data_IF_676862530930
#
_entry.id   IF_676862530930
#
_cell.length_a   1.000
_cell.length_b   1.000
_cell.length_c   1.000
_cell.angle_alpha   90.00
_cell.angle_beta   90.00
_cell.angle_gamma   90.00
#
_symmetry.space_group_name_H-M   'P 1'
#
loop_
_entity.id
_entity.type
_entity.pdbx_description
1 polymer ?
#
# COMPACT_ATOMS: atom_id res chain seq x y z
N UNK A 1 -23.62 -1.12 -0.92
CA UNK A 1 -22.48 -2.04 -0.14
C UNK A 1 -22.04 -3.00 -1.10
N UNK A 2 -21.12 -3.33 -0.68
CA UNK A 2 -20.85 -4.61 -2.22
C UNK A 2 -21.40 -5.82 -1.76
N UNK A 3 -22.05 -6.53 -2.46
CA UNK A 3 -22.84 -7.49 -2.80
C UNK A 3 -21.51 -9.19 -2.66
N UNK A 4 -20.40 -8.91 -2.55
CA UNK A 4 -19.11 -9.56 -2.33
C UNK A 4 -17.96 -8.85 -1.85
N UNK A 5 -16.88 -9.76 -1.85
CA UNK A 5 -15.48 -9.30 -0.82
C UNK A 5 -14.84 -8.38 -1.68
N UNK A 6 -14.51 -7.14 -1.62
CA UNK A 6 -13.97 -5.99 -2.76
C UNK A 6 -12.76 -6.72 -2.23
N UNK A 7 -11.60 -6.72 -3.17
CA UNK A 7 -10.01 -7.31 -3.26
C UNK A 7 -9.47 -6.01 -4.26
N UNK A 8 -8.79 -4.76 -3.86
CA UNK A 8 -7.98 -4.12 -4.35
C UNK A 8 -6.56 -4.71 -4.59
N UNK A 9 -6.44 -5.30 -6.15
CA UNK A 9 -4.85 -5.43 -6.11
C UNK A 9 -3.95 -3.99 -7.18
N UNK A 10 -2.42 -4.40 -6.46
CA UNK A 10 -1.64 -3.98 -7.48
C UNK A 10 -1.68 -4.65 -8.51
N UNK A 11 -1.13 -3.61 -9.95
CA UNK A 11 -0.96 -4.38 -11.02
C UNK A 11 0.86 -5.32 -11.67
N UNK A 12 1.29 -5.04 -10.27
CA UNK A 12 2.66 -5.29 -10.37
C UNK A 12 3.00 -6.43 -8.63
N UNK A 13 3.49 -7.68 -8.82
CA UNK A 13 3.83 -8.12 -7.41
C UNK A 13 5.16 -7.10 -7.25
N UNK A 14 5.21 -7.28 -5.16
CA UNK A 14 6.33 -7.01 -4.87
C UNK A 14 7.63 -7.51 -5.16
N UNK A 15 8.81 -7.42 -5.12
CA UNK A 15 10.09 -7.87 -5.26
C UNK A 15 10.14 -8.64 -3.66
N UNK A 16 10.95 -9.96 -3.61
CA UNK A 16 11.16 -10.38 -2.29
C UNK A 16 12.46 -9.90 -1.90
N UNK A 17 12.72 -9.72 -0.69
CA UNK A 17 14.13 -9.01 0.01
C UNK A 17 14.34 -8.00 -0.06
N UNK A 18 13.23 -6.94 -0.47
CA UNK A 18 13.53 -5.42 -0.57
C UNK A 18 12.37 -4.72 0.89
N UNK A 19 12.63 -3.39 1.33
CA UNK A 19 11.63 -3.19 2.03
C UNK A 19 10.52 -2.05 1.20
N UNK A 20 9.00 -2.31 1.25
CA UNK A 20 8.14 -1.61 0.42
C UNK A 20 7.50 -0.85 1.63
N UNK A 21 6.48 0.08 1.18
CA UNK A 21 6.06 1.13 1.90
C UNK A 21 4.87 0.59 1.67
N UNK A 22 3.55 -0.21 2.28
CA UNK A 22 2.46 -0.46 2.01
C UNK A 22 1.49 0.70 2.81
N UNK A 23 0.55 1.01 1.81
CA UNK A 23 -0.81 2.00 2.52
C UNK A 23 -1.66 1.75 2.19
N UNK A 24 -2.94 1.52 2.92
CA UNK A 24 -4.41 1.40 2.27
C UNK A 24 -5.31 2.52 3.05
N UNK A 25 -6.14 3.31 2.23
CA UNK A 25 -7.05 4.07 2.63
C UNK A 25 -9.05 3.73 2.68
N UNK A 26 -9.45 4.03 3.45
CA UNK A 26 -10.95 4.02 2.66
C UNK A 26 -11.87 4.76 3.53
N UNK A 27 -12.17 6.16 2.75
CA UNK A 27 -13.30 7.11 3.38
C UNK A 27 -14.38 6.95 3.59
N UNK A 28 -14.84 6.10 3.03
CA UNK A 28 -16.41 5.26 3.77
C UNK A 28 -17.01 5.03 1.96
N UNK A 29 -16.39 5.54 0.83
CA UNK A 29 -16.60 5.46 -0.97
C UNK A 29 -15.45 4.75 -1.58
N UNK A 30 -14.39 4.98 -1.29
CA UNK A 30 -13.35 4.96 -1.78
C UNK A 30 -12.07 4.14 -1.30
N UNK A 31 -11.92 3.00 -1.53
CA UNK A 31 -10.70 2.17 -1.11
C UNK A 31 -9.31 2.89 -2.33
N UNK A 32 -8.59 3.25 -1.45
CA UNK A 32 -7.00 3.18 -2.05
C UNK A 32 -6.16 2.34 -1.95
N UNK A 33 -5.19 1.67 -2.54
CA UNK A 33 -3.94 1.12 -2.25
C UNK A 33 -2.54 1.86 -3.01
N UNK A 34 -2.01 1.71 -2.26
CA UNK A 34 -0.28 2.74 -2.31
C UNK A 34 0.90 1.94 -2.17
N UNK A 35 1.71 1.82 -2.87
CA UNK A 35 3.03 0.79 -2.95
C UNK A 35 4.26 2.19 -2.93
N UNK A 36 5.32 1.92 -2.24
CA UNK A 36 5.76 3.53 -1.89
C UNK A 36 5.69 4.84 -2.27
N UNK A 37 4.11 5.06 -1.69
CA UNK A 37 3.71 6.18 -2.09
C UNK A 37 2.94 6.30 -3.19
N UNK A 38 2.88 5.52 -4.16
CA UNK A 38 2.41 5.88 -5.76
C UNK A 38 1.28 4.75 -5.36
N UNK A 39 0.02 6.06 -5.85
CA UNK A 39 -1.42 4.68 -5.88
C UNK A 39 -1.39 3.82 -7.14
N UNK A 40 -1.64 2.65 -6.42
CA UNK A 40 -1.35 1.55 -7.72
C UNK A 40 -3.06 1.42 -8.17
N UNK A 41 -4.05 1.43 -7.30
CA UNK A 41 -5.41 0.66 -7.17
C UNK A 41 -6.20 1.48 -6.82
N UNK A 42 -7.23 1.67 -7.17
CA UNK A 42 -8.59 2.21 -6.13
C UNK A 42 -9.92 1.78 -6.74
N UNK A 43 -10.77 1.85 -5.76
CA UNK A 43 -11.90 0.87 -6.16
C UNK A 43 -13.04 1.53 -5.30
N UNK A 44 -14.43 1.59 -6.09
CA UNK A 44 -15.49 2.28 -5.50
C UNK A 44 -16.60 1.23 -4.77
N UNK A 45 -16.32 -0.06 -5.06
CA UNK A 45 -17.86 -0.98 -4.86
C UNK A 45 -18.08 -1.11 -3.38
N UNK A 46 -17.10 -0.65 -2.48
CA UNK A 46 -17.44 -1.03 -1.20
C UNK A 46 -17.81 0.45 -0.96
N UNK A 47 -19.10 0.83 -0.34
CA UNK A 47 -19.35 1.08 0.77
C UNK A 47 -20.40 2.00 1.66
N UNK A 48 -20.17 2.78 2.55
CA UNK A 48 -20.23 2.76 3.93
C UNK A 48 -19.48 1.94 5.03
N UNK A 49 -19.57 2.45 6.25
CA UNK A 49 -18.57 1.82 7.29
C UNK A 49 -18.19 0.83 7.20
N UNK A 50 -16.91 0.97 7.77
CA UNK A 50 -16.10 -0.88 7.59
C UNK A 50 -16.76 -1.99 7.99
N UNK A 51 -17.44 -1.67 9.35
CA UNK A 51 -18.19 -2.53 10.21
C UNK A 51 -19.78 -2.25 9.80
N UNK A 52 -20.67 -3.22 9.96
CA UNK A 52 -21.98 -3.36 9.78
C UNK A 52 -22.45 -3.14 10.68
N UNK A 53 -24.08 -2.38 10.75
CA UNK A 53 -24.63 -2.39 12.40
C UNK A 53 -24.50 -3.32 13.38
N UNK A 54 -24.48 -4.22 12.44
CA UNK A 54 -24.69 -5.62 13.08
C UNK A 54 -23.16 -6.46 13.41
N UNK A 55 -22.19 -5.89 13.31
CA UNK A 55 -20.94 -6.31 13.41
C UNK A 55 -20.19 -4.98 13.90
N UNK A 56 -20.37 -4.18 14.49
CA UNK A 56 -19.95 -2.94 15.12
C UNK A 56 -19.57 -3.63 16.85
N UNK A 57 -19.01 -4.51 16.92
CA UNK A 57 -18.40 -4.83 18.21
C UNK A 57 -16.87 -4.90 17.99
N UNK A 58 -15.90 -4.85 19.17
CA UNK A 58 -14.78 -5.00 19.76
C UNK A 58 -13.59 -5.88 18.98
N UNK A 59 -13.00 -5.41 18.06
CA UNK A 59 -12.37 -6.26 17.28
C UNK A 59 -10.64 -6.54 17.79
N UNK A 60 -10.11 -7.71 17.34
CA UNK A 60 -9.07 -8.22 17.33
C UNK A 60 -8.44 -7.66 16.44
N UNK A 61 -7.03 -6.36 16.45
CA UNK A 61 -6.39 -6.51 15.44
C UNK A 61 -5.37 -7.45 15.19
N UNK A 62 -5.18 -8.13 14.21
CA UNK A 62 -4.19 -9.12 14.22
C UNK A 62 -3.21 -8.41 12.99
N UNK A 63 -1.72 -9.06 13.07
CA UNK A 63 -0.82 -8.88 12.44
C UNK A 63 0.01 -9.49 11.96
N UNK A 64 0.43 -10.41 10.35
CA UNK A 64 1.26 -11.22 10.02
C UNK A 64 0.48 -12.24 9.88
N UNK A 65 -0.86 -12.32 10.00
CA UNK A 65 -1.69 -13.19 9.32
C UNK A 65 -3.09 -13.68 9.38
N UNK A 66 -3.72 -14.79 10.02
CA UNK A 66 -5.28 -14.78 9.96
C UNK A 66 -4.98 -15.97 11.11
N UNK A 67 -6.33 -16.01 11.80
CA UNK A 67 -6.81 -17.12 12.52
C UNK A 67 -6.79 -18.54 11.50
N UNK A 68 -7.06 -18.90 10.04
CA UNK A 68 -7.49 -19.66 9.61
C UNK A 68 -5.96 -20.38 8.53
N UNK A 69 -4.50 -19.68 9.20
CA UNK A 69 -3.44 -20.34 8.54
C UNK A 69 -2.46 -19.07 7.58
N UNK A 70 -3.39 -18.60 7.05
CA UNK A 70 -2.29 -17.56 6.02
C UNK A 70 -1.66 -16.66 6.75
N UNK A 71 -0.35 -17.31 7.04
CA UNK A 71 0.81 -16.49 7.45
C UNK A 71 1.89 -15.72 6.91
N UNK A 72 1.65 -14.72 7.01
CA UNK A 72 2.72 -13.85 6.57
C UNK A 72 4.62 -13.76 6.77
N UNK A 73 5.31 -13.53 5.74
CA UNK A 73 6.74 -14.79 6.40
C UNK A 73 7.74 -13.17 5.81
N UNK A 74 7.99 -12.76 7.04
CA UNK A 74 9.02 -11.21 5.94
C UNK A 74 9.33 -10.94 7.70
N UNK A 75 9.39 -9.01 7.70
CA UNK A 75 9.72 -7.98 8.16
C UNK A 75 8.40 -7.00 8.01
N UNK A 76 8.27 -6.42 9.25
CA UNK A 76 7.94 -5.14 9.38
C UNK A 76 7.91 -4.68 10.14
N UNK A 77 8.68 -3.11 9.56
CA UNK A 77 9.50 -2.15 10.82
C UNK A 77 8.84 -1.24 11.04
N UNK A 78 7.81 -0.73 10.18
CA UNK A 78 6.78 0.19 11.29
C UNK A 78 5.28 0.07 10.86
N UNK A 79 4.40 -0.28 11.69
CA UNK A 79 3.18 0.08 11.99
C UNK A 79 2.67 1.06 11.95
N UNK A 80 1.13 1.63 11.29
CA UNK A 80 0.37 3.20 11.58
C UNK A 80 -0.78 2.79 11.34
N UNK A 81 -1.95 2.89 12.28
CA UNK A 81 -3.48 2.99 11.83
C UNK A 81 -4.11 4.13 12.32
N UNK A 82 -4.54 4.89 11.38
CA UNK A 82 -5.64 6.05 11.64
C UNK A 82 -7.08 5.69 11.48
N UNK A 83 -7.58 6.94 12.19
CA UNK A 83 -9.17 6.79 12.35
C UNK A 83 -9.70 7.31 11.39
N UNK A 84 -8.81 8.22 10.24
CA UNK A 84 -8.93 8.38 8.71
C UNK A 84 -8.34 8.26 7.38
N UNK A 85 -8.86 7.81 6.51
CA UNK A 85 -8.22 8.40 5.50
C UNK A 85 -7.45 9.16 4.75
N UNK A 86 -6.25 8.68 4.98
CA UNK A 86 -4.59 9.36 4.46
C UNK A 86 -4.90 10.24 3.01
N UNK A 87 -4.46 10.90 2.72
CA UNK A 87 -4.24 11.52 1.30
C UNK A 87 -3.16 11.35 0.59
N UNK A 88 -3.01 11.23 -0.41
CA UNK A 88 -1.63 11.46 -1.38
C UNK A 88 -0.52 11.83 -0.53
N UNK A 89 -0.79 12.98 -0.12
CA UNK A 89 0.48 14.00 0.05
C UNK A 89 1.08 13.21 1.68
N UNK A 90 -0.25 12.68 3.11
CA UNK A 90 -0.09 12.56 3.74
C UNK A 90 0.80 10.95 3.67
N UNK A 91 0.02 9.94 2.89
CA UNK A 91 1.14 9.12 2.75
C UNK A 91 2.32 8.87 2.32
N UNK A 92 2.80 10.49 1.32
CA UNK A 92 3.80 10.20 1.35
C UNK A 92 5.25 10.94 2.69
N UNK A 93 4.16 11.59 3.24
CA UNK A 93 4.85 12.11 4.40
C UNK A 93 5.34 11.02 5.13
N UNK A 94 3.92 10.53 5.68
CA UNK A 94 4.09 8.80 6.60
C UNK A 94 5.26 7.70 6.15
N UNK A 95 5.42 7.85 4.68
CA UNK A 95 6.45 6.91 4.02
C UNK A 95 8.03 7.55 5.04
N UNK A 96 8.11 8.72 4.55
CA UNK A 96 9.84 9.90 4.65
C UNK A 96 9.71 9.68 6.13
N UNK A 97 8.72 9.79 7.22
CA UNK A 97 9.29 9.91 8.30
C UNK A 97 10.07 8.31 9.05
N UNK A 98 10.69 9.06 9.96
CA UNK A 98 11.02 8.02 10.80
C UNK A 98 11.13 8.25 11.84
N UNK A 99 10.64 9.02 12.36
CA UNK A 99 10.33 9.73 14.24
C UNK A 99 8.72 9.94 14.82
N UNK A 100 8.96 9.91 15.84
CA UNK A 100 7.69 10.49 16.63
C UNK A 100 7.27 11.99 16.21
N UNK A 101 6.25 12.54 15.30
CA UNK A 101 5.39 13.39 15.17
C UNK A 101 4.72 13.68 16.17
N UNK A 102 5.13 15.23 16.52
CA UNK A 102 3.96 15.80 17.40
C UNK A 102 2.55 15.15 17.15
N UNK A 103 1.55 15.51 18.30
CA UNK A 103 0.47 14.57 18.01
C UNK A 103 -0.65 14.60 17.07
N UNK A 104 -0.14 13.39 15.85
CA UNK A 104 -1.06 13.21 14.72
C UNK A 104 -2.27 13.48 14.57
N UNK A 105 -3.35 14.31 14.28
CA UNK A 105 -4.58 14.46 14.62
C UNK A 105 -5.25 12.78 14.36
N UNK A 106 -6.29 11.90 14.95
CA UNK A 106 -6.30 10.64 14.06
C UNK A 106 -5.43 9.39 14.05
N UNK A 107 -4.45 9.89 14.85
CA UNK A 107 -3.22 8.74 14.85
C UNK A 107 -4.27 7.58 15.97
N UNK A 108 -4.17 6.21 15.56
CA UNK A 108 -5.12 5.20 16.51
C UNK A 108 -3.83 4.06 17.39
N UNK A 109 -3.20 4.24 16.21
CA UNK A 109 -1.80 3.18 16.70
C UNK A 109 -0.40 3.39 15.84
N UNK A 110 0.32 3.61 16.56
CA UNK A 110 1.53 3.15 16.00
C UNK A 110 3.07 2.54 16.40
N UNK A 111 3.40 1.40 15.59
CA UNK A 111 4.29 0.60 16.60
C UNK A 111 5.31 1.18 15.62
N UNK A 112 6.50 0.70 16.90
CA UNK A 112 7.86 0.57 16.12
C UNK A 112 8.83 -0.48 16.73
N UNK A 113 8.33 -1.33 17.09
CA UNK A 113 8.30 -2.50 18.06
C UNK A 113 9.17 -2.78 19.12
N UNK A 114 9.36 -1.40 19.95
CA UNK A 114 10.65 -1.48 21.18
C UNK A 114 9.81 -2.10 22.22
N UNK A 115 8.33 -2.45 22.26
CA UNK A 115 8.07 -2.58 23.43
C UNK A 115 7.08 -3.98 22.86
N UNK A 116 7.09 -4.79 21.80
CA UNK A 116 5.97 -5.56 21.23
C UNK A 116 5.74 -6.53 22.14
N UNK A 117 6.17 -6.97 23.44
CA UNK A 117 5.33 -7.75 24.44
C UNK A 117 4.58 -7.27 25.46
N UNK A 118 4.52 -5.76 25.55
CA UNK A 118 3.75 -4.92 25.67
C UNK A 118 2.22 -4.65 25.29
N UNK A 119 1.96 -4.21 23.94
CA UNK A 119 1.09 -4.30 22.91
C UNK A 119 0.63 -5.90 22.09
N UNK A 120 1.16 -6.54 22.16
CA UNK A 120 1.10 -7.63 21.02
C UNK A 120 1.28 -8.81 21.78
N UNK A 121 0.41 -9.44 21.48
CA UNK A 121 0.54 -11.14 21.67
C UNK A 121 0.35 -12.33 20.86
N UNK A 122 1.30 -13.55 20.33
CA UNK A 122 1.09 -14.35 19.36
C UNK A 122 -0.12 -15.11 19.74
N UNK A 123 -1.24 -15.06 18.73
CA UNK A 123 -2.38 -15.82 18.54
C UNK A 123 -2.53 -17.28 18.94
N UNK A 124 -0.88 -17.51 17.85
CA UNK A 124 -0.74 -19.41 17.91
C UNK A 124 -0.62 -20.35 19.02
N UNK A 125 0.82 -19.83 19.30
CA UNK A 125 2.13 -20.72 19.71
C UNK A 125 2.20 -20.37 21.52
N UNK A 126 1.34 -19.39 21.85
CA UNK A 126 1.84 -18.99 23.49
C UNK A 126 2.73 -18.20 23.65
N UNK A 127 3.91 -18.20 23.00
CA UNK A 127 5.22 -17.83 22.62
C UNK A 127 5.50 -16.21 22.70
N UNK A 128 6.77 -15.94 23.24
CA UNK A 128 6.84 -14.21 23.35
C UNK A 128 6.99 -13.86 22.08
N UNK A 129 6.86 -12.31 21.64
CA UNK A 129 6.89 -12.16 20.54
C UNK A 129 8.47 -11.35 20.69
N UNK A 130 9.13 -11.53 19.49
CA UNK A 130 10.60 -10.89 19.21
C UNK A 130 10.76 -10.08 18.54
N UNK A 131 11.51 -9.19 18.56
CA UNK A 131 12.15 -7.99 17.60
C UNK A 131 13.51 -8.76 16.78
N UNK A 132 13.56 -8.74 15.52
CA UNK A 132 14.69 -9.55 15.03
C UNK A 132 15.24 -8.30 13.68
N UNK A 133 16.60 -8.03 13.86
CA UNK A 133 17.01 -6.71 12.28
C UNK A 133 16.98 -7.57 11.35
N UNK A 134 16.42 -7.11 10.43
CA UNK A 134 16.73 -7.29 8.84
C UNK A 134 17.74 -7.44 8.29
N UNK A 135 18.13 -8.32 7.92
CA UNK A 135 19.31 -8.22 6.52
C UNK A 135 18.86 -7.31 5.17
N UNK A 136 17.55 -7.27 5.04
CA UNK A 136 17.28 -6.35 3.64
C UNK A 136 17.98 -5.24 3.58
N UNK A 137 18.55 -4.59 2.66
CA UNK A 137 18.91 -3.18 2.74
C UNK A 137 17.80 -2.20 2.89
N UNK A 138 17.70 -1.56 2.97
CA UNK A 138 17.05 -0.05 3.56
C UNK A 138 16.42 0.43 1.94
N UNK A 139 15.05 1.22 2.08
CA UNK A 139 14.33 1.86 1.05
C UNK A 139 15.31 2.85 0.76
N UNK A 140 16.35 2.45 -0.98
CA UNK A 140 16.57 2.41 -1.88
C UNK A 140 15.15 2.71 -2.80
N UNK A 141 14.43 3.68 -3.08
CA UNK A 141 13.39 4.61 -4.16
C UNK A 141 14.02 4.45 -5.03
N UNK A 142 14.23 3.28 -5.60
CA UNK A 142 14.75 2.70 -7.32
C UNK A 142 12.84 3.15 -8.14
N UNK A 143 13.53 4.77 -8.29
CA UNK A 143 12.20 5.31 -9.15
C UNK A 143 12.80 4.57 -10.63
N UNK A 144 13.13 3.49 -10.82
CA UNK A 144 13.75 2.88 -12.36
C UNK A 144 11.63 2.80 -12.81
N UNK A 145 11.81 3.56 -13.69
CA UNK A 145 10.30 3.79 -14.41
C UNK A 145 10.55 2.09 -15.26
N UNK A 146 10.02 1.52 -14.99
CA UNK A 146 9.96 0.00 -15.72
C UNK A 146 8.93 0.37 -16.89
N UNK A 147 9.21 0.24 -18.46
CA UNK A 147 8.41 0.44 -19.24
C UNK A 147 7.21 -1.07 -19.05
N UNK A 148 6.40 -0.94 -19.20
CA UNK A 148 4.87 -2.23 -19.11
C UNK A 148 5.31 -3.11 -20.31
N UNK A 149 5.27 -4.72 -20.25
CA UNK A 149 5.33 -5.57 -21.30
C UNK A 149 4.71 -5.16 -22.54
N UNK A 150 5.00 -5.30 -24.07
CA UNK A 150 4.01 -4.93 -25.16
C UNK A 150 2.83 -5.46 -25.02
N UNK A 151 1.74 -5.05 -25.14
CA UNK A 151 0.44 -5.53 -25.01
C UNK A 151 -0.70 -5.16 -23.79
N UNK A 152 0.25 -4.39 -23.04
CA UNK A 152 -0.92 -4.23 -22.07
C UNK A 152 -1.75 -2.65 -22.01
N UNK A 153 -0.78 -1.59 -22.96
CA UNK A 153 -1.40 -0.31 -22.99
C UNK A 153 -1.94 -0.09 -24.27
N UNK A 154 -2.26 1.55 -24.50
CA UNK A 154 -2.63 2.00 -25.35
C UNK A 154 -1.85 1.73 -26.44
N UNK A 155 -0.05 2.07 -26.13
CA UNK A 155 0.55 1.86 -27.20
C UNK A 155 0.47 0.22 -28.14
N UNK A 156 -0.46 -0.69 -27.51
CA UNK A 156 -0.10 -1.67 -27.76
C UNK A 156 -1.44 -2.04 -28.88
N UNK A 157 -2.27 -1.00 -29.15
CA UNK A 157 -2.72 -0.69 -30.23
C UNK A 157 -2.71 -0.86 -31.68
N UNK A 158 -2.43 -1.80 -32.55
CA UNK A 158 -2.29 -2.12 -33.62
C UNK A 158 -2.59 -0.74 -34.46
N UNK A 159 -3.43 0.24 -34.13
CA UNK A 159 -4.08 0.95 -35.10
C UNK A 159 -3.31 2.73 -34.47
N UNK A 160 -2.63 2.24 -33.15
CA UNK A 160 -1.74 3.51 -32.07
C UNK A 160 -0.47 3.22 -32.97
N UNK A 161 0.22 1.63 -33.14
CA UNK A 161 1.14 1.59 -33.26
C UNK A 161 1.89 1.62 -35.03
N UNK A 162 0.47 2.18 -35.80
CA UNK A 162 0.60 1.91 -37.06
C UNK A 162 0.88 3.64 -37.46
N UNK A 163 0.15 4.25 -36.75
CA UNK A 163 -0.51 5.67 -36.69
C UNK A 163 1.22 6.31 -36.03
N UNK A 164 2.06 5.93 -34.79
CA UNK A 164 3.01 6.28 -34.43
C UNK A 164 4.39 5.89 -35.58
N UNK A 165 4.02 4.91 -36.06
CA UNK A 165 5.38 4.50 -37.33
C UNK A 165 4.88 5.57 -38.81
N UNK A 166 3.76 5.70 -39.18
CA UNK A 166 3.54 6.21 -40.22
C UNK A 166 3.75 7.82 -39.95
N UNK A 167 3.78 8.70 -39.50
CA UNK A 167 3.98 10.28 -38.46
C UNK A 167 5.12 10.21 -37.70
N UNK A 168 6.31 10.79 -38.44
CA UNK A 168 7.24 11.02 -37.96
C UNK A 168 7.66 11.69 -36.53
N UNK A 169 6.52 12.98 -36.51
CA UNK A 169 6.31 14.14 -35.78
C UNK A 169 6.42 13.29 -33.89
N UNK A 170 5.30 11.84 -34.30
CA UNK A 170 5.41 11.12 -33.07
C UNK A 170 6.50 9.91 -32.86
N UNK A 171 7.36 9.98 -33.29
CA UNK A 171 8.75 9.56 -32.80
C UNK A 171 10.08 10.76 -32.55
N UNK A 172 9.65 11.42 -32.60
CA UNK A 172 10.68 12.79 -32.21
C UNK A 172 11.04 12.75 -30.35
N UNK A 173 11.89 12.52 -29.62
CA UNK A 173 12.25 12.88 -28.28
C UNK A 173 10.55 13.34 -27.75
N UNK A 174 10.27 13.16 -26.49
CA UNK A 174 9.30 13.52 -25.86
C UNK A 174 9.95 14.55 -24.76
N UNK A 175 9.56 15.24 -24.41
CA UNK A 175 9.69 15.68 -23.10
C UNK A 175 9.09 15.61 -22.06
N UNK A 176 9.18 14.56 -21.04
CA UNK A 176 7.90 13.77 -19.93
C UNK A 176 7.83 15.18 -19.40
N UNK A 177 7.03 16.13 -18.79
CA UNK A 177 6.65 16.95 -18.25
C UNK A 177 5.72 16.36 -17.05
N UNK A 178 5.91 15.65 -16.20
CA UNK A 178 4.82 15.69 -15.26
C UNK A 178 5.13 16.34 -13.84
N UNK A 179 3.66 16.59 -13.58
CA UNK A 179 3.75 17.49 -12.16
C UNK A 179 2.76 16.34 -10.89
N UNK A 180 3.89 15.92 -10.02
CA UNK A 180 3.45 15.33 -8.92
C UNK A 180 2.01 16.07 -8.71
N UNK A 181 0.78 15.61 -8.39
CA UNK A 181 -0.20 16.19 -8.47
C UNK A 181 -0.01 15.73 -7.01
N UNK A 182 0.34 16.28 -5.99
CA UNK A 182 0.18 15.77 -4.59
C UNK A 182 -1.11 16.04 -3.64
#
# INVERSE_FOLDING_TARGET
>A
RARQVTTNKAHRSYLPGQWVHLAATYDGRLMKLYVNGAQVATSGEQVGGIFSPLTQKCKVLMLGGSALNHNYRGYVERFSLWKAARTQREVLLDMETRGLHAPLPQLLLQENWDNVKRAWSPMKDGSSPRVEASGARGFLLDTSLEPPLCGQTLCDNPKVISSYNQLPRFRRPKAVRYRVVN
#
